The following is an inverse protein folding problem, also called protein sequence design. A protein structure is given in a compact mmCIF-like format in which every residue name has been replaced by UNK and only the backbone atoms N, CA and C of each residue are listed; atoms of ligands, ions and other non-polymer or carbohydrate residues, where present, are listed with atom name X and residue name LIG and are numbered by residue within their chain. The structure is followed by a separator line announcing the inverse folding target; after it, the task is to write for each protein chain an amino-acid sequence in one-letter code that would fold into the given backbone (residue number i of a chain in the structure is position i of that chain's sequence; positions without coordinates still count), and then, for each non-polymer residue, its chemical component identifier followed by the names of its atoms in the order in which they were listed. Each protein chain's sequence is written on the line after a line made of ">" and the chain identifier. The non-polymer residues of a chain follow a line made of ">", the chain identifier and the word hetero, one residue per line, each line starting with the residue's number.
data_IF_014354207262
#
_entry.id   IF_014354207262
#
_cell.length_a   1.000
_cell.length_b   1.000
_cell.length_c   1.000
_cell.angle_alpha   90.00
_cell.angle_beta   90.00
_cell.angle_gamma   90.00
#
_symmetry.space_group_name_H-M   'P 1'
#
loop_
_entity.id
_entity.type
_entity.pdbx_description
1 polymer ?
#
# COMPACT_ATOMS: atom_id res chain seq x y z
N UNK A 1 -52.52 -1.14 15.87
CA UNK A 1 -52.03 -1.72 14.61
C UNK A 1 -51.20 -0.62 13.45
N UNK A 2 -49.96 -0.62 13.71
CA UNK A 2 -48.89 -0.60 12.85
C UNK A 2 -47.44 -0.87 13.52
N UNK A 3 -46.63 -1.62 13.37
CA UNK A 3 -45.61 -1.71 13.40
C UNK A 3 -44.71 -1.81 12.51
N UNK A 4 -44.38 -0.88 11.86
CA UNK A 4 -43.20 -1.05 10.44
C UNK A 4 -41.68 -1.04 10.71
N UNK A 5 -41.66 -2.74 11.21
CA UNK A 5 -39.72 -2.37 11.59
C UNK A 5 -39.28 -3.28 10.63
N UNK A 6 -38.35 -1.95 9.80
CA UNK A 6 -37.44 -1.77 8.94
C UNK A 6 -36.05 -2.52 8.83
N UNK A 7 -36.32 -3.82 9.01
CA UNK A 7 -34.77 -4.54 8.88
C UNK A 7 -33.90 -4.18 7.58
N UNK A 8 -32.75 -3.61 8.09
CA UNK A 8 -31.62 -2.66 7.43
C UNK A 8 -30.82 -4.32 6.78
N UNK A 9 -31.22 -4.84 5.79
CA UNK A 9 -29.89 -5.98 5.43
C UNK A 9 -28.85 -5.64 5.25
N UNK A 10 -28.00 -6.52 5.86
CA UNK A 10 -26.18 -6.27 5.48
C UNK A 10 -25.77 -6.60 4.55
N UNK A 11 -24.91 -5.62 4.06
CA UNK A 11 -23.91 -5.95 2.88
C UNK A 11 -23.81 -7.41 2.89
N UNK A 12 -24.25 -7.83 1.68
CA UNK A 12 -23.00 -9.23 1.33
C UNK A 12 -22.17 -9.14 0.73
N UNK A 13 -21.02 -9.93 0.34
CA UNK A 13 -19.75 -10.10 0.95
C UNK A 13 -19.75 -9.78 -0.54
N UNK A 14 -18.68 -9.28 -1.01
CA UNK A 14 -18.93 -8.79 -2.46
C UNK A 14 -17.73 -10.06 -2.83
N UNK A 15 -18.25 -11.09 -3.87
CA UNK A 15 -17.71 -12.40 -3.75
C UNK A 15 -15.92 -12.00 -4.61
N UNK A 16 -15.00 -12.57 -3.96
CA UNK A 16 -13.58 -12.39 -4.34
C UNK A 16 -13.66 -12.55 -6.19
N UNK A 17 -12.64 -11.20 -6.53
CA UNK A 17 -12.33 -10.97 -8.18
C UNK A 17 -11.44 -12.27 -8.36
N UNK A 18 -11.64 -13.19 -9.48
CA UNK A 18 -10.66 -14.27 -10.06
C UNK A 18 -9.47 -13.93 -10.19
N UNK A 19 -7.92 -14.18 -9.16
CA UNK A 19 -6.98 -14.02 -9.51
C UNK A 19 -6.60 -14.35 -11.36
N UNK A 20 -6.81 -13.51 -12.28
CA UNK A 20 -6.29 -14.18 -13.71
C UNK A 20 -5.17 -13.94 -13.65
N UNK A 21 -4.49 -15.30 -13.61
CA UNK A 21 -3.23 -15.74 -14.52
C UNK A 21 -1.98 -15.60 -13.05
N UNK A 22 -1.95 -16.65 -12.74
CA UNK A 22 -0.54 -17.44 -11.66
C UNK A 22 0.23 -16.82 -11.71
N UNK A 23 1.03 -16.36 -13.15
CA UNK A 23 1.65 -15.20 -13.59
C UNK A 23 1.38 -13.82 -13.02
N UNK A 24 0.81 -13.66 -12.89
CA UNK A 24 0.67 -12.04 -12.36
C UNK A 24 1.34 -11.63 -10.93
N UNK A 25 1.15 -12.55 -9.94
CA UNK A 25 1.56 -12.43 -8.50
C UNK A 25 3.29 -13.12 -8.18
N UNK A 26 3.68 -13.75 -8.92
CA UNK A 26 4.71 -14.67 -9.28
C UNK A 26 6.31 -13.64 -8.36
N UNK A 27 6.82 -14.27 -7.22
CA UNK A 27 7.60 -13.88 -6.44
C UNK A 27 8.98 -13.83 -7.32
N UNK A 28 9.67 -12.87 -7.37
CA UNK A 28 10.69 -12.67 -8.20
C UNK A 28 12.43 -13.54 -7.56
N UNK A 29 12.70 -14.21 -8.09
CA UNK A 29 14.25 -14.84 -7.35
C UNK A 29 15.05 -13.86 -6.55
N UNK A 30 15.24 -12.42 -6.91
CA UNK A 30 15.93 -12.28 -5.67
C UNK A 30 14.82 -10.30 -5.33
N UNK A 31 15.37 -9.86 -4.30
CA UNK A 31 15.26 -8.21 -4.28
C UNK A 31 15.03 -7.72 -5.35
N UNK A 32 14.87 -6.55 -5.53
CA UNK A 32 15.39 -5.56 -6.68
C UNK A 32 15.15 -5.75 -8.11
N UNK A 33 13.96 -6.55 -8.25
CA UNK A 33 13.48 -6.94 -9.39
C UNK A 33 13.15 -6.22 -10.45
N UNK A 34 12.88 -5.05 -10.35
CA UNK A 34 12.73 -3.64 -10.77
C UNK A 34 14.09 -2.80 -11.30
N UNK A 35 14.79 -3.37 -11.02
CA UNK A 35 16.59 -3.16 -11.90
C UNK A 35 16.39 -2.95 -13.12
N UNK A 36 15.72 -4.42 -13.70
CA UNK A 36 15.60 -4.83 -15.03
C UNK A 36 14.33 -4.09 -15.83
N UNK A 37 14.39 -3.35 -16.66
CA UNK A 37 14.03 -2.59 -17.06
C UNK A 37 12.77 -3.48 -17.87
N UNK A 38 12.50 -4.44 -18.38
CA UNK A 38 12.28 -5.62 -18.70
C UNK A 38 10.72 -5.90 -18.13
N UNK A 39 11.32 -6.12 -16.59
CA UNK A 39 10.08 -6.43 -15.91
C UNK A 39 9.37 -5.31 -15.54
N UNK A 40 9.66 -4.14 -15.46
CA UNK A 40 8.71 -2.80 -15.09
C UNK A 40 8.04 -2.57 -16.63
N UNK A 41 8.77 -2.59 -17.72
CA UNK A 41 7.66 -2.68 -18.87
C UNK A 41 6.62 -3.86 -18.53
N UNK A 42 7.25 -5.32 -18.26
CA UNK A 42 5.96 -6.00 -18.23
C UNK A 42 4.83 -5.98 -17.14
N UNK A 43 5.05 -5.00 -16.03
CA UNK A 43 3.86 -4.57 -15.06
C UNK A 43 2.70 -3.78 -15.86
N UNK A 44 3.65 -3.08 -16.32
CA UNK A 44 3.11 -1.54 -16.60
C UNK A 44 1.72 -2.06 -17.53
N UNK A 45 1.94 -3.14 -18.23
CA UNK A 45 0.96 -3.72 -19.27
C UNK A 45 0.09 -4.90 -18.14
N UNK A 46 0.37 -4.38 -16.74
CA UNK A 46 -0.74 -5.56 -16.34
C UNK A 46 -1.25 -4.50 -15.17
N UNK A 47 -0.98 -3.48 -15.29
CA UNK A 47 -1.89 -2.22 -14.28
C UNK A 47 -3.28 -2.45 -14.48
N UNK A 48 -4.05 -2.59 -15.32
CA UNK A 48 -5.73 -2.72 -15.40
C UNK A 48 -5.90 -4.33 -15.32
N UNK A 49 -5.33 -4.99 -14.71
CA UNK A 49 -5.84 -6.97 -14.31
C UNK A 49 -6.96 -6.54 -13.28
N UNK A 50 -7.77 -7.38 -13.07
CA UNK A 50 -9.20 -7.41 -12.51
C UNK A 50 -8.56 -6.92 -11.15
N UNK A 51 -7.59 -7.31 -10.54
CA UNK A 51 -7.49 -7.06 -8.56
C UNK A 51 -7.02 -6.08 -8.86
N UNK A 52 -6.36 -5.27 -9.27
CA UNK A 52 -5.03 -3.96 -9.03
C UNK A 52 -6.20 -3.18 -10.01
N UNK A 53 -7.08 -3.33 -10.94
CA UNK A 53 -7.75 -2.22 -11.62
C UNK A 53 -8.33 -0.89 -10.88
N UNK A 54 -9.31 -0.83 -9.98
CA UNK A 54 -9.74 -0.31 -8.93
C UNK A 54 -8.74 1.10 -8.07
N UNK A 55 -7.88 0.08 -7.85
CA UNK A 55 -6.67 1.01 -7.15
C UNK A 55 -6.03 1.93 -7.99
N UNK A 56 -5.71 0.79 -9.38
CA UNK A 56 -4.73 2.03 -9.93
C UNK A 56 -6.33 3.07 -10.42
N UNK A 57 -7.46 2.86 -10.70
CA UNK A 57 -8.49 4.15 -11.00
C UNK A 57 -8.36 4.87 -9.89
N UNK A 58 -8.53 4.43 -9.03
CA UNK A 58 -8.42 5.56 -8.24
C UNK A 58 -6.72 6.36 -7.81
N UNK A 59 -5.67 5.63 -8.61
CA UNK A 59 -4.72 5.90 -8.82
C UNK A 59 -4.92 7.36 -9.85
N UNK A 60 -5.03 7.17 -10.84
CA UNK A 60 -5.17 8.06 -12.43
C UNK A 60 -6.02 9.55 -11.57
N UNK A 61 -7.27 9.03 -10.83
CA UNK A 61 -8.11 9.99 -10.22
C UNK A 61 -7.65 10.79 -9.87
N UNK A 62 -6.76 10.57 -8.81
CA UNK A 62 -5.82 11.06 -7.52
C UNK A 62 -4.81 11.68 -8.49
N UNK A 63 -4.36 11.61 -9.51
CA UNK A 63 -3.12 11.80 -10.43
C UNK A 63 -3.59 13.61 -11.40
N UNK A 64 -4.85 12.82 -12.08
CA UNK A 64 -5.28 13.77 -12.78
C UNK A 64 -5.75 15.08 -11.49
N UNK A 65 -6.71 14.99 -10.76
CA UNK A 65 -6.89 15.97 -9.70
C UNK A 65 -5.78 17.30 -9.32
N UNK A 66 -4.68 16.50 -8.65
CA UNK A 66 -3.28 17.15 -8.86
C UNK A 66 -2.82 17.98 -10.31
N UNK A 67 -2.68 16.98 -11.37
CA UNK A 67 -2.32 17.93 -12.14
C UNK A 67 -3.09 19.49 -12.76
N UNK A 68 -4.54 19.12 -11.87
CA UNK A 68 -4.89 20.73 -12.12
C UNK A 68 -4.52 21.48 -11.10
N UNK A 69 -3.81 21.25 -9.98
CA UNK A 69 -3.58 22.43 -8.92
C UNK A 69 -2.31 22.56 -9.24
N UNK A 70 -1.51 23.61 -8.18
CA UNK A 70 -0.13 24.38 -8.48
C UNK A 70 1.20 23.46 -7.82
N UNK A 71 0.50 21.73 -7.21
CA UNK A 71 1.58 20.85 -7.53
C UNK A 71 2.43 20.66 -8.28
N UNK A 72 3.57 20.31 -7.97
CA UNK A 72 5.06 20.04 -9.18
C UNK A 72 4.72 18.68 -9.85
N UNK A 73 5.03 18.90 -11.49
CA UNK A 73 4.41 17.98 -12.32
C UNK A 73 5.29 16.19 -11.81
N UNK A 74 6.66 16.05 -11.77
CA UNK A 74 6.58 14.89 -10.44
C UNK A 74 6.07 14.77 -9.73
N UNK A 75 5.03 15.24 -8.95
CA UNK A 75 4.36 15.12 -7.39
C UNK A 75 3.08 13.89 -8.02
N UNK A 76 3.50 13.10 -8.87
CA UNK A 76 2.72 11.80 -8.85
C UNK A 76 2.37 10.58 -7.63
N UNK A 77 0.97 10.19 -7.34
CA UNK A 77 1.11 8.82 -7.25
C UNK A 77 1.37 7.97 -7.79
N UNK A 78 2.35 6.34 -7.62
CA UNK A 78 2.71 5.45 -8.38
C UNK A 78 1.64 4.20 -8.11
N UNK A 79 1.58 3.42 -9.57
CA UNK A 79 0.91 2.93 -9.35
C UNK A 79 1.07 1.39 -8.25
N UNK A 80 -0.05 0.82 -8.12
CA UNK A 80 -0.01 -0.38 -7.15
C UNK A 80 0.58 -1.18 -8.20
N UNK A 81 1.30 -2.68 -7.53
CA UNK A 81 2.22 -3.34 -8.07
C UNK A 81 0.97 -4.69 -8.73
N UNK A 82 1.01 -4.82 -9.51
CA UNK A 82 -0.16 -6.12 -10.46
C UNK A 82 0.14 -7.47 -9.66
N UNK A 83 1.73 -7.41 -9.17
CA UNK A 83 1.76 -8.71 -8.52
C UNK A 83 1.69 -8.62 -7.02
N UNK A 84 0.87 -7.95 -6.43
CA UNK A 84 0.46 -7.74 -5.01
C UNK A 84 -0.74 -8.79 -5.14
N UNK A 85 -1.61 -8.39 -4.11
CA UNK A 85 -3.10 -9.03 -3.98
C UNK A 85 -4.11 -7.93 -4.16
N UNK A 86 -3.97 -6.42 -4.65
CA UNK A 86 -4.90 -5.65 -4.93
C UNK A 86 -6.62 -5.43 -4.08
N UNK A 87 -7.07 -5.26 -4.82
CA UNK A 87 -8.38 -5.46 -4.14
C UNK A 87 -8.78 -6.40 -2.77
N UNK A 88 -8.12 -7.93 -3.10
CA UNK A 88 -8.31 -9.02 -2.78
C UNK A 88 -6.95 -8.97 -1.11
N UNK A 89 -6.61 -7.74 -1.04
CA UNK A 89 -5.26 -7.88 -0.35
C UNK A 89 -6.19 -7.51 1.24
N UNK A 90 -5.59 -8.70 2.38
CA UNK A 90 -6.31 -9.03 3.58
C UNK A 90 -4.98 -8.35 4.73
N UNK A 91 -4.00 -7.94 4.36
CA UNK A 91 -2.76 -6.81 4.80
C UNK A 91 -2.78 -5.56 4.33
N UNK A 92 -2.74 -4.56 4.48
CA UNK A 92 -2.55 -3.35 4.14
C UNK A 92 -0.85 -2.52 4.68
N UNK A 93 -0.21 -2.90 4.16
CA UNK A 93 1.12 -2.08 4.56
C UNK A 93 0.98 -0.77 4.48
N UNK A 94 1.26 0.08 5.50
CA UNK A 94 1.07 1.65 5.14
C UNK A 94 2.26 2.19 5.80
N UNK A 95 3.38 3.00 4.04
CA UNK A 95 4.70 3.55 4.55
C UNK A 95 4.60 5.08 4.43
N UNK A 96 5.42 5.74 4.25
CA UNK A 96 5.42 6.82 4.72
C UNK A 96 4.79 7.95 3.34
N UNK A 97 6.11 7.90 2.32
CA UNK A 97 5.65 8.56 1.14
C UNK A 97 6.44 7.98 0.09
N UNK A 98 5.89 7.86 -1.07
CA UNK A 98 6.75 7.44 -2.67
C UNK A 98 8.53 8.24 -2.09
N UNK A 99 9.55 7.22 -2.61
CA UNK A 99 11.00 7.31 -2.50
C UNK A 99 10.89 7.58 -4.00
N UNK A 100 12.37 7.95 -4.36
CA UNK A 100 12.49 8.67 -6.18
C UNK A 100 12.33 7.10 -6.82
N UNK A 101 12.95 6.10 -6.19
CA UNK A 101 12.49 4.60 -6.97
C UNK A 101 11.28 4.20 -7.45
N UNK A 102 10.56 4.50 -7.00
CA UNK A 102 8.55 4.71 -6.80
C UNK A 102 8.17 5.84 -7.98
N UNK A 103 8.86 6.76 -8.21
CA UNK A 103 8.53 7.96 -8.91
C UNK A 103 8.49 7.34 -10.19
N UNK A 104 7.71 7.71 -11.35
CA UNK A 104 7.60 7.73 -12.49
C UNK A 104 8.66 7.95 -13.43
N UNK A 105 9.39 8.95 -13.52
CA UNK A 105 10.41 10.04 -14.06
C UNK A 105 11.93 9.30 -13.36
N UNK A 106 11.89 8.87 -12.42
CA UNK A 106 13.17 8.25 -11.53
C UNK A 106 13.42 6.83 -11.25
N UNK A 107 12.32 5.92 -11.44
CA UNK A 107 12.26 5.09 -10.65
C UNK A 107 11.17 3.90 -11.45
N UNK A 108 10.78 2.63 -10.97
CA UNK A 108 9.70 1.79 -11.52
C UNK A 108 8.15 2.19 -12.12
N UNK A 109 7.93 3.65 -11.39
CA UNK A 109 6.42 4.45 -11.24
C UNK A 109 5.26 3.17 -10.48
N UNK A 110 5.95 2.28 -9.33
CA UNK A 110 5.29 1.52 -8.78
C UNK A 110 5.80 1.48 -7.52
N UNK A 111 4.46 1.78 -6.42
CA UNK A 111 5.12 1.14 -5.08
C UNK A 111 5.04 -0.42 -5.16
N UNK A 112 6.29 -0.94 -4.91
CA UNK A 112 6.55 -2.39 -4.86
C UNK A 112 7.50 -2.94 -3.80
N UNK A 113 7.46 -3.99 -3.23
CA UNK A 113 8.87 -4.80 -2.71
C UNK A 113 10.12 -4.87 -4.03
N UNK A 114 9.27 -5.08 -4.97
CA UNK A 114 10.57 -5.31 -6.16
C UNK A 114 11.35 -4.05 -6.47
N UNK A 115 10.84 -3.04 -6.08
CA UNK A 115 11.68 -1.70 -6.45
C UNK A 115 13.40 -1.86 -6.47
N UNK A 116 14.05 -0.61 -6.81
CA UNK A 116 15.28 -0.73 -6.97
C UNK A 116 15.83 -0.17 -6.07
N UNK A 117 15.77 -0.46 -4.59
CA UNK A 117 16.27 0.39 -3.53
C UNK A 117 16.08 -0.36 -2.47
N UNK A 118 16.98 0.14 -1.20
CA UNK A 118 16.78 -0.75 0.06
C UNK A 118 15.62 -0.93 1.14
N UNK A 119 14.90 0.06 0.59
CA UNK A 119 13.14 -0.20 1.71
C UNK A 119 12.54 -1.49 0.88
N UNK A 120 12.63 -1.32 -0.42
CA UNK A 120 11.91 -2.49 -0.77
C UNK A 120 12.58 -3.54 -1.21
N UNK A 121 13.93 -3.79 -0.91
CA UNK A 121 14.68 -5.24 -1.18
C UNK A 121 14.73 -5.33 1.27
N UNK A 122 14.43 -4.63 1.88
CA UNK A 122 14.10 -5.02 3.47
C UNK A 122 12.54 -5.64 3.25
N UNK A 123 11.62 -4.88 2.56
CA UNK A 123 10.70 -5.68 2.77
C UNK A 123 10.34 -6.75 1.95
N UNK A 124 10.73 -6.60 1.05
CA UNK A 124 11.01 -8.39 0.22
C UNK A 124 11.53 -9.49 1.05
N UNK A 125 12.70 -9.21 2.00
CA UNK A 125 13.48 -10.14 2.38
C UNK A 125 12.50 -10.10 4.08
N UNK A 126 11.44 -9.15 4.34
CA UNK A 126 10.69 -9.60 5.67
C UNK A 126 9.31 -10.41 4.99
N UNK A 127 8.67 -10.08 4.11
CA UNK A 127 8.12 -10.62 4.12
C UNK A 127 7.91 -12.27 3.47
N UNK A 128 8.92 -12.30 2.69
CA UNK A 128 9.41 -14.00 2.31
C UNK A 128 10.08 -14.43 3.67
N UNK A 129 10.59 -13.97 4.62
CA UNK A 129 10.55 -14.41 6.10
C UNK A 129 8.96 -14.66 6.57
N UNK A 130 8.65 -13.82 6.57
CA UNK A 130 7.10 -13.90 7.30
C UNK A 130 6.17 -15.27 7.01
N UNK A 131 6.83 -15.69 5.88
CA UNK A 131 5.36 -16.64 5.06
C UNK A 131 4.52 -16.18 4.21
N UNK A 132 4.35 -15.04 4.42
CA UNK A 132 3.05 -13.78 3.72
C UNK A 132 3.56 -14.34 2.27
N UNK A 133 2.18 -14.60 1.56
CA UNK A 133 2.17 -14.71 -0.04
C UNK A 133 1.70 -13.07 0.00
N UNK A 134 2.35 -13.01 -1.61
CA UNK A 134 1.75 -11.78 -2.31
C UNK A 134 0.32 -11.29 -2.13
N UNK A 135 0.01 -12.46 -2.85
CA UNK A 135 -1.59 -12.35 -2.99
C UNK A 135 -2.11 -11.93 -1.50
N UNK A 136 -1.66 -12.28 -0.08
CA UNK A 136 -1.73 -11.57 0.97
C UNK A 136 -1.88 -10.43 1.58
N UNK A 137 -1.37 -9.50 0.44
CA UNK A 137 -0.57 -7.66 1.12
C UNK A 137 -0.77 -7.09 -0.28
N UNK A 138 -1.06 -5.44 0.45
CA UNK A 138 -1.00 -4.30 -0.45
C UNK A 138 -0.12 -3.73 -0.19
N UNK A 139 0.84 -2.72 -0.52
CA UNK A 139 1.81 -1.46 -0.22
C UNK A 139 1.19 -0.79 -0.88
N UNK A 140 1.02 0.64 0.36
CA UNK A 140 0.48 1.52 0.54
C UNK A 140 1.57 3.00 0.83
N UNK A 141 1.11 4.30 0.72
CA UNK A 141 2.13 5.11 1.21
C UNK A 141 1.03 6.22 2.19
N UNK A 142 0.76 6.65 3.37
CA UNK A 142 -0.04 7.77 4.10
C UNK A 142 -0.03 9.00 2.90
N UNK A 143 1.59 9.76 2.35
CA UNK A 143 1.28 10.37 1.32
C UNK A 143 1.19 9.95 0.33
N UNK A 144 0.28 10.02 -0.68
CA UNK A 144 0.32 8.90 -1.81
C UNK A 144 1.30 9.57 -3.03
N UNK A 145 1.59 10.51 -3.52
CA UNK A 145 2.30 11.08 -3.71
C UNK A 145 4.02 11.52 -3.55
N UNK A 146 4.58 11.51 -4.76
CA UNK A 146 6.13 11.55 -4.80
C UNK A 146 6.00 13.51 -4.14
N UNK A 147 7.26 13.48 -3.60
CA UNK A 147 7.03 15.12 -2.93
C UNK A 147 9.04 15.46 -3.54
N UNK A 148 9.09 15.88 -4.49
CA UNK A 148 9.75 16.45 -5.17
C UNK A 148 11.19 17.75 -4.27
N UNK A 149 12.46 17.60 -4.15
CA UNK A 149 13.10 18.41 -3.59
C UNK A 149 14.34 18.55 -4.83
N UNK A 150 14.74 18.80 -5.60
CA UNK A 150 15.83 18.70 -6.61
C UNK A 150 15.92 17.58 -7.08
N UNK A 151 17.00 16.52 -6.39
CA UNK A 151 17.94 15.35 -6.97
C UNK A 151 17.28 14.72 -5.65
N UNK A 152 16.69 15.16 -4.76
CA UNK A 152 16.22 14.40 -3.49
C UNK A 152 14.86 14.28 -3.05
N UNK A 153 14.12 13.77 -2.47
CA UNK A 153 13.19 13.72 -1.71
C UNK A 153 12.51 14.37 -0.78
N UNK A 154 11.64 15.23 -0.43
CA UNK A 154 11.48 16.36 0.32
C UNK A 154 11.36 15.59 1.61
N UNK A 155 11.39 16.08 2.96
CA UNK A 155 10.84 15.47 4.05
C UNK A 155 9.56 15.80 4.27
N UNK A 156 8.87 14.77 4.61
CA UNK A 156 7.57 14.49 4.78
C UNK A 156 7.30 15.62 5.95
N UNK A 157 5.95 16.64 6.18
CA UNK A 157 5.24 17.30 6.98
C UNK A 157 3.91 16.78 7.31
N UNK A 158 3.94 17.14 8.65
CA UNK A 158 2.12 17.15 8.95
C UNK A 158 1.04 17.30 7.85
N UNK A 159 1.67 18.66 7.28
CA UNK A 159 0.49 19.31 6.11
C UNK A 159 0.49 18.58 4.92
N UNK A 160 1.42 17.58 4.50
CA UNK A 160 1.37 17.09 3.46
C UNK A 160 0.18 15.19 3.80
N UNK A 161 0.00 15.17 5.50
CA UNK A 161 -0.40 13.75 5.81
C UNK A 161 -1.83 14.54 5.97
N UNK A 162 -2.17 15.98 6.29
CA UNK A 162 -3.74 16.31 6.14
C UNK A 162 -4.13 16.93 4.70
N UNK A 163 -3.40 17.06 4.16
CA UNK A 163 -3.42 17.17 2.49
C UNK A 163 -4.04 15.48 2.04
N UNK A 164 -3.13 14.65 2.09
CA UNK A 164 -3.71 13.40 1.61
C UNK A 164 -5.14 12.85 2.70
N UNK A 165 -5.53 12.76 3.66
CA UNK A 165 -6.54 12.29 4.53
C UNK A 165 -7.58 12.09 3.45
N UNK A 166 -7.87 12.69 2.76
CA UNK A 166 -9.71 13.34 1.91
C UNK A 166 -9.70 11.69 1.16
N UNK A 167 -8.06 11.69 0.51
CA UNK A 167 -8.28 10.49 -0.51
C UNK A 167 -8.08 9.42 -0.22
N UNK A 168 -7.33 9.25 1.31
CA UNK A 168 -6.85 7.86 1.90
C UNK A 168 -8.26 7.10 2.25
N UNK A 169 -9.24 7.44 2.83
CA UNK A 169 -10.62 7.26 3.14
C UNK A 169 -11.53 6.11 1.54
N UNK A 170 -11.20 6.64 0.78
CA UNK A 170 -11.92 6.32 -0.72
C UNK A 170 -10.97 4.79 -1.06
N UNK A 171 -10.03 5.34 -0.68
CA UNK A 171 -8.98 3.77 -1.22
C UNK A 171 -9.25 2.21 -0.35
N UNK A 172 -9.31 3.21 1.02
CA UNK A 172 -9.65 1.64 1.93
C UNK A 172 -10.62 0.93 1.65
N UNK A 173 -11.54 1.96 0.91
CA UNK A 173 -13.30 1.12 0.62
C UNK A 173 -13.29 0.30 -0.29
N UNK A 174 -11.91 0.59 -1.30
CA UNK A 174 -11.71 -0.14 -2.53
C UNK A 174 -11.39 -2.13 -2.41
N UNK A 175 -10.86 -2.05 -1.04
CA UNK A 175 -10.58 -3.46 -0.46
C UNK A 175 -12.21 -4.36 -0.20
N UNK A 176 -12.13 -5.18 -0.61
CA UNK A 176 -12.82 -6.40 -0.69
C UNK A 176 -12.47 -7.00 0.74
N UNK A 177 -11.64 -7.47 0.90
CA UNK A 177 -11.18 -8.78 1.88
C UNK A 177 -9.82 -7.81 3.19
N UNK A 178 -9.68 -6.37 2.86
CA UNK A 178 -8.93 -5.97 3.69
C UNK A 178 -9.77 -6.16 5.46
N UNK A 179 -8.09 -7.09 6.43
CA UNK A 179 -8.65 -7.14 7.93
C UNK A 179 -7.57 -6.41 8.71
N UNK A 180 -6.33 -6.25 8.29
CA UNK A 180 -5.12 -5.05 9.24
C UNK A 180 -4.58 -4.44 8.10
N UNK A 181 -4.41 -3.48 8.98
CA UNK A 181 -3.36 -2.44 8.18
C UNK A 181 -2.18 -2.32 9.59
N UNK A 182 -1.11 -2.39 8.88
CA UNK A 182 0.52 -2.14 9.89
C UNK A 182 1.14 -1.05 8.75
N UNK A 183 1.21 -0.18 9.75
CA UNK A 183 1.66 1.38 9.98
C UNK A 183 3.13 1.28 9.94
N UNK A 184 3.89 1.56 9.19
CA UNK A 184 5.59 1.56 9.48
C UNK A 184 6.19 3.08 9.26
N UNK A 185 6.57 3.04 10.59
CA UNK A 185 6.90 4.50 10.82
C UNK A 185 6.45 5.68 11.39
N UNK A 186 6.62 6.57 11.76
CA UNK A 186 5.93 7.68 12.53
C UNK A 186 4.53 8.03 11.57
N UNK A 187 5.08 8.89 10.53
CA UNK A 187 4.42 9.51 9.70
C UNK A 187 2.86 8.52 9.34
N UNK A 188 3.50 7.73 8.99
CA UNK A 188 2.21 6.71 8.83
C UNK A 188 1.14 5.92 9.55
N UNK A 189 1.69 5.84 11.04
CA UNK A 189 1.08 6.15 12.29
C UNK A 189 -0.19 6.78 12.44
N UNK A 190 0.75 8.18 12.34
CA UNK A 190 0.43 9.50 13.10
C UNK A 190 -0.70 9.63 12.13
N UNK A 191 -0.72 9.53 10.80
CA UNK A 191 -1.35 9.76 9.66
C UNK A 191 -2.36 9.08 9.33
N UNK A 192 -2.42 7.40 9.97
CA UNK A 192 -3.33 6.81 10.16
C UNK A 192 -4.47 6.86 10.93
N UNK A 193 -3.82 7.11 12.18
CA UNK A 193 -4.02 7.85 13.61
C UNK A 193 -5.70 8.60 13.17
N UNK A 194 -4.88 9.51 12.15
CA UNK A 194 -5.71 10.98 12.09
C UNK A 194 -7.14 9.91 11.10
N UNK A 195 -6.79 9.85 9.82
CA UNK A 195 -7.87 8.52 9.15
C UNK A 195 -9.09 7.74 9.95
N UNK A 196 -8.65 7.37 10.97
CA UNK A 196 -9.04 6.68 11.52
C UNK A 196 -10.31 7.54 12.55
N UNK A 197 -10.06 8.47 12.82
CA UNK A 197 -11.14 9.46 13.59
C UNK A 197 -11.84 9.58 12.39
N UNK A 198 -11.62 10.24 11.46
CA UNK A 198 -12.76 10.89 10.45
C UNK A 198 -13.37 9.92 9.49
N UNK A 199 -13.22 8.72 9.59
CA UNK A 199 -13.97 7.28 8.69
C UNK A 199 -14.52 6.36 9.81
N UNK A 200 -15.75 5.80 9.81
CA UNK A 200 -15.87 4.71 10.74
C UNK A 200 -15.69 3.63 9.83
N UNK A 201 -15.00 3.26 8.70
CA UNK A 201 -14.57 2.34 7.79
C UNK A 201 -13.01 1.92 8.17
N UNK A 202 -12.32 3.35 8.11
CA UNK A 202 -11.07 3.00 8.86
C UNK A 202 -11.07 2.74 10.20
N UNK A 203 -11.99 3.43 11.18
CA UNK A 203 -12.11 3.18 12.31
C UNK A 203 -12.08 1.61 13.32
N UNK A 204 -12.82 0.74 11.72
CA UNK A 204 -13.48 -0.18 12.79
C UNK A 204 -12.28 -1.51 12.28
N UNK A 205 -11.16 -0.96 11.54
CA UNK A 205 -9.86 -2.16 10.96
C UNK A 205 -8.84 -1.93 11.98
N UNK A 206 -8.65 -3.13 12.20
CA UNK A 206 -7.73 -3.62 13.29
C UNK A 206 -6.05 -3.47 12.54
N UNK A 207 -5.08 -2.62 13.75
CA UNK A 207 -4.13 -2.25 13.49
C UNK A 207 -2.84 -1.91 14.00
N UNK A 208 -1.89 -2.28 13.74
CA UNK A 208 -0.41 -1.99 14.50
C UNK A 208 0.89 -1.76 13.89
N UNK A 209 1.32 -0.41 14.58
CA UNK A 209 2.59 0.14 14.29
C UNK A 209 3.59 -0.20 14.26
N UNK A 210 4.92 -0.40 13.39
CA UNK A 210 6.16 -1.06 13.55
C UNK A 210 7.16 0.63 13.01
N UNK A 211 8.01 0.26 13.19
CA UNK A 211 9.40 1.06 12.48
C UNK A 211 9.22 0.66 10.97
N UNK A 212 9.73 2.18 10.44
CA UNK A 212 9.72 1.97 9.00
C UNK A 212 11.07 1.27 8.69
N UNK A 213 10.81 0.43 7.56
CA UNK A 213 12.29 -1.00 7.01
C UNK A 213 13.22 -0.11 6.44
N UNK A 214 13.54 0.89 6.20
CA UNK A 214 14.60 1.79 5.68
C UNK A 214 15.73 1.49 6.40
N UNK A 215 16.44 1.00 4.95
CA UNK A 215 18.19 0.85 5.54
C UNK A 215 18.59 1.56 6.64
N UNK A 216 18.49 2.89 6.22
CA UNK A 216 18.79 3.96 7.72
C UNK A 216 18.37 3.39 9.48
N UNK A 217 16.80 3.17 9.29
CA UNK A 217 16.48 2.94 10.03
C UNK A 217 17.05 1.39 10.39
N UNK A 218 16.66 0.49 9.95
CA UNK A 218 17.24 -1.36 10.48
C UNK A 218 19.00 -1.31 10.25
N UNK A 219 19.61 -0.29 9.73
CA UNK A 219 21.12 -0.41 10.02
C UNK A 219 21.39 0.14 11.36
N UNK A 220 20.76 1.27 11.84
CA UNK A 220 21.01 2.08 12.92
C UNK A 220 20.44 1.60 14.41
N UNK A 221 19.22 0.61 14.07
CA UNK A 221 18.47 0.16 15.16
C UNK A 221 18.03 -1.37 14.41
N UNK A 222 19.13 -2.42 13.98
CA UNK A 222 18.76 -3.39 14.07
C UNK A 222 17.46 -4.20 14.50
N UNK A 223 17.39 -4.57 16.11
CA UNK A 223 16.35 -4.92 16.60
C UNK A 223 15.07 -4.17 15.95
N UNK A 224 14.83 -3.37 15.33
CA UNK A 224 13.67 -3.37 14.68
C UNK A 224 13.58 -4.28 13.44
N UNK A 225 13.98 -4.98 12.78
CA UNK A 225 14.00 -6.00 11.97
C UNK A 225 12.80 -6.74 12.58
N UNK A 226 12.93 -7.26 13.79
CA UNK A 226 12.48 -8.51 14.30
C UNK A 226 10.88 -7.68 14.79
N UNK A 227 10.66 -6.46 14.68
CA UNK A 227 9.57 -5.97 15.61
C UNK A 227 8.82 -6.15 14.41
N UNK A 228 8.84 -5.46 12.86
CA UNK A 228 8.74 -5.93 11.48
C UNK A 228 8.33 -7.13 11.57
N UNK A 229 8.84 -8.08 11.55
CA UNK A 229 9.12 -9.34 11.28
C UNK A 229 7.84 -10.24 11.75
N UNK A 230 7.78 -9.95 13.19
CA UNK A 230 6.80 -10.24 14.48
C UNK A 230 5.16 -9.96 13.84
N UNK A 231 5.49 -8.37 13.39
CA UNK A 231 4.34 -7.87 13.17
C UNK A 231 3.31 -8.61 11.93
N UNK A 232 4.58 -9.06 11.03
CA UNK A 232 3.91 -9.39 9.52
C UNK A 232 3.56 -11.04 9.76
N UNK A 233 4.24 -11.74 10.52
CA UNK A 233 3.67 -12.91 11.03
C UNK A 233 2.68 -12.95 11.82
N UNK A 234 2.46 -11.95 12.43
CA UNK A 234 0.69 -12.25 13.36
C UNK A 234 -0.39 -11.23 12.45
N UNK A 235 0.11 -10.81 11.28
CA UNK A 235 -0.89 -10.29 10.39
C UNK A 235 -1.53 -11.32 10.03
N UNK A 236 -0.50 -12.21 9.04
CA UNK A 236 -0.30 -13.17 8.34
C UNK A 236 -1.24 -14.63 8.94
N UNK A 237 -0.81 -14.62 10.36
CA UNK A 237 -1.82 -16.04 11.16
C UNK A 237 -3.12 -15.55 11.34
N UNK A 238 -3.15 -14.10 11.69
CA UNK A 238 -4.72 -13.45 12.09
C UNK A 238 -5.70 -13.64 11.20
N UNK A 239 -5.08 -13.27 9.96
CA UNK A 239 -6.26 -13.60 8.41
C UNK A 239 -6.20 -14.42 8.07
N UNK A 240 -5.13 -15.89 7.75
CA UNK A 240 -5.44 -17.28 8.06
C UNK A 240 -6.52 -17.81 9.01
N UNK A 241 -6.58 -16.87 9.93
CA UNK A 241 -7.99 -17.65 10.80
C UNK A 241 -8.81 -17.62 10.64
N UNK A 242 -9.08 -16.19 9.63
CA UNK A 242 -10.57 -15.84 9.72
C UNK A 242 -10.90 -16.22 8.15
N UNK A 243 -10.48 -17.16 7.83
CA UNK A 243 -10.80 -17.94 6.48
C UNK A 243 -12.60 -18.50 6.82
#
# INVERSE_FOLDING_TARGET
>A
MNSGDGTFGIAGRRGAVPLSVEAAVAWPKRPRAHRDPAEVKRKLKLVDEPHVRPLNDWVRSLNHARTGSTADPESTAPWFDPSGGGVNARVLFLLEAPGSRSSASRGSGFISIDNNDATAANLYALTQKAGLDRATFALWNIVPWYLPEGTRTKATKRADTLEAGPHLESFVELFTDLDRVVTMGTFAREGWEVLRRRSPGTAALNWTAVPHPSATNLNTRPHHREQILHAMQEAGRLVRARR
#
